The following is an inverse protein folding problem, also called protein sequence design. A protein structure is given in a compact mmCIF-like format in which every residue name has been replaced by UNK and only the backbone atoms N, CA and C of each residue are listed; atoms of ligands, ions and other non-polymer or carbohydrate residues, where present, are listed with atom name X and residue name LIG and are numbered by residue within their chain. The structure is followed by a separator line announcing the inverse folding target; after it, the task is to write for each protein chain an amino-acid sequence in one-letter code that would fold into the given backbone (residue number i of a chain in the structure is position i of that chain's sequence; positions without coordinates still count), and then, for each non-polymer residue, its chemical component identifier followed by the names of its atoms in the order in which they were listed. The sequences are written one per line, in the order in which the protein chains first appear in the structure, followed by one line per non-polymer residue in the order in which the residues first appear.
data_IF_953344589210
#
_entry.id   IF_953344589210
#
_cell.length_a   1.000
_cell.length_b   1.000
_cell.length_c   1.000
_cell.angle_alpha   90.00
_cell.angle_beta   90.00
_cell.angle_gamma   90.00
#
_symmetry.space_group_name_H-M   'P 1'
#
loop_
_entity.id
_entity.type
_entity.pdbx_description
1 polymer ?
#
# COMPACT_ATOMS: atom_id res chain seq x y z
N UNK A 1 4.35 -24.72 -8.35
CA UNK A 1 4.63 -23.38 -8.28
C UNK A 1 6.20 -23.22 -8.15
N UNK A 2 6.20 -22.25 -8.81
CA UNK A 2 8.26 -22.30 -9.43
C UNK A 2 8.49 -21.35 -7.88
N UNK A 3 9.14 -21.52 -7.67
CA UNK A 3 9.91 -20.58 -6.69
C UNK A 3 11.40 -20.03 -7.18
N UNK A 4 11.55 -18.76 -7.04
CA UNK A 4 12.49 -17.92 -7.91
C UNK A 4 13.70 -17.87 -6.90
N UNK A 5 13.35 -17.83 -5.45
CA UNK A 5 14.15 -17.55 -4.48
C UNK A 5 14.43 -15.71 -4.43
N UNK A 6 15.14 -15.33 -3.84
CA UNK A 6 15.18 -13.72 -3.47
C UNK A 6 15.53 -12.94 -4.79
N UNK A 7 14.72 -12.23 -4.89
CA UNK A 7 14.64 -11.50 -6.31
C UNK A 7 15.11 -9.79 -5.70
N UNK A 8 16.37 -9.41 -6.94
CA UNK A 8 16.36 -7.97 -6.50
C UNK A 8 16.16 -6.97 -6.60
N UNK A 9 16.36 -6.09 -6.15
CA UNK A 9 15.66 -4.60 -5.96
C UNK A 9 15.70 -3.80 -7.46
N UNK A 10 16.73 -4.43 -8.20
CA UNK A 10 16.67 -4.20 -9.72
C UNK A 10 15.67 -4.87 -10.50
N UNK A 11 15.58 -6.11 -10.40
CA UNK A 11 14.47 -7.18 -10.99
C UNK A 11 12.86 -6.77 -10.54
N UNK A 12 13.05 -6.36 -9.18
CA UNK A 12 11.71 -6.41 -8.22
C UNK A 12 10.78 -5.96 -9.31
N UNK A 13 10.96 -4.96 -9.38
CA UNK A 13 9.75 -4.09 -10.18
C UNK A 13 9.14 -4.24 -12.21
N UNK A 14 9.98 -5.10 -12.38
CA UNK A 14 9.85 -5.86 -13.37
C UNK A 14 9.01 -6.87 -13.27
N UNK A 15 9.47 -7.74 -12.36
CA UNK A 15 8.72 -8.89 -11.82
C UNK A 15 7.59 -8.90 -11.50
N UNK A 16 7.46 -7.68 -10.66
CA UNK A 16 5.73 -7.16 -10.24
C UNK A 16 4.40 -6.79 -11.22
N UNK A 17 5.31 -5.82 -12.31
CA UNK A 17 4.54 -5.58 -13.31
C UNK A 17 4.22 -6.33 -14.23
N UNK A 18 4.99 -7.63 -14.42
CA UNK A 18 4.71 -8.71 -15.40
C UNK A 18 3.45 -9.79 -14.34
N UNK A 19 3.31 -9.50 -13.16
CA UNK A 19 2.25 -10.59 -12.25
C UNK A 19 1.27 -10.02 -12.58
N UNK A 20 0.24 -11.32 -12.33
CA UNK A 20 -0.90 -10.71 -13.07
C UNK A 20 -1.39 -10.07 -11.87
N UNK A 21 -1.42 -10.84 -10.63
CA UNK A 21 -1.50 -10.00 -8.96
C UNK A 21 -0.74 -10.49 -7.98
N UNK A 22 -0.88 -9.70 -7.00
CA UNK A 22 0.95 -9.91 -5.66
C UNK A 22 -0.91 -10.71 -4.98
N UNK A 23 -0.41 -11.87 -4.66
CA UNK A 23 -0.50 -12.49 -3.24
C UNK A 23 -0.37 -12.41 -2.14
N UNK A 24 -1.08 -11.68 -0.66
CA UNK A 24 -0.37 -11.40 0.67
C UNK A 24 -1.38 -12.42 1.55
N UNK A 25 -1.30 -13.63 1.79
CA UNK A 25 -1.84 -14.49 2.43
C UNK A 25 -1.16 -14.33 4.07
N UNK A 26 -0.61 -13.40 4.60
CA UNK A 26 -0.37 -13.22 5.77
C UNK A 26 -1.62 -13.95 6.75
N UNK A 27 -0.17 -14.24 7.99
CA UNK A 27 -1.04 -14.75 9.07
C UNK A 27 -0.85 -14.26 10.52
N UNK A 28 -0.40 -13.05 10.16
CA UNK A 28 -0.28 -12.12 11.28
C UNK A 28 -0.29 -10.87 10.76
N UNK A 29 -0.67 -9.62 11.93
CA UNK A 29 -1.45 -8.05 11.98
C UNK A 29 0.14 -7.88 10.80
N UNK A 30 0.02 -7.26 9.76
CA UNK A 30 0.65 -6.57 8.41
C UNK A 30 0.77 -4.84 9.55
N UNK A 31 2.11 -4.08 9.78
CA UNK A 31 2.24 -3.01 10.16
C UNK A 31 1.84 -2.00 9.15
N UNK A 32 2.39 -2.90 7.78
CA UNK A 32 2.58 -1.62 6.57
C UNK A 32 2.23 -2.75 5.31
N UNK A 33 2.84 -3.89 5.48
CA UNK A 33 2.99 -4.54 4.07
C UNK A 33 4.03 -4.02 2.77
N UNK A 34 5.02 -3.61 3.00
CA UNK A 34 5.60 -2.50 1.88
C UNK A 34 5.67 -3.01 0.23
N UNK A 35 5.78 -4.75 0.54
CA UNK A 35 5.27 -5.66 -0.90
C UNK A 35 4.08 -5.26 -1.61
N UNK A 36 3.40 -4.92 -0.51
CA UNK A 36 1.78 -4.93 -1.27
C UNK A 36 1.71 -3.23 -2.15
N UNK A 37 2.29 -2.32 -1.33
CA UNK A 37 3.03 -1.12 -1.88
C UNK A 37 3.46 -0.92 -3.47
N UNK A 38 4.89 -1.78 -3.08
CA UNK A 38 5.58 -1.91 -4.24
C UNK A 38 4.79 -2.74 -5.28
N UNK A 39 3.86 -3.80 -5.13
CA UNK A 39 2.50 -4.43 -5.95
C UNK A 39 2.28 -3.09 -7.13
N UNK A 40 1.45 -2.37 -6.46
CA UNK A 40 0.70 -1.17 -7.01
C UNK A 40 1.21 -0.36 -7.14
N UNK A 41 2.70 0.16 -6.55
CA UNK A 41 3.24 1.02 -7.64
C UNK A 41 3.80 0.77 -8.91
N UNK A 42 3.58 -0.49 -9.28
CA UNK A 42 3.99 -1.15 -10.33
C UNK A 42 3.03 -1.31 -11.33
N UNK A 43 1.22 -1.46 -10.94
CA UNK A 43 -0.07 -1.18 -11.34
C UNK A 43 -0.48 -2.31 -11.42
N UNK A 44 0.36 -3.47 -10.21
CA UNK A 44 -0.23 -4.56 -9.85
C UNK A 44 -1.11 -4.51 -8.77
N UNK A 45 -2.12 -5.35 -9.13
CA UNK A 45 -3.54 -5.41 -7.78
C UNK A 45 -2.89 -6.59 -7.13
N UNK A 46 -3.50 -6.45 -5.80
CA UNK A 46 -3.27 -6.81 -4.56
C UNK A 46 -4.40 -7.60 -3.55
N UNK A 47 -3.94 -8.78 -3.91
CA UNK A 47 -5.12 -9.80 -3.11
C UNK A 47 -4.84 -10.53 -1.64
N UNK A 48 -5.89 -10.23 -0.90
CA UNK A 48 -4.75 -9.96 0.80
C UNK A 48 -5.86 -10.39 1.67
N UNK A 49 -5.37 -10.62 2.78
CA UNK A 49 -6.11 -10.31 4.00
C UNK A 49 -6.79 -9.28 4.67
N UNK A 50 -7.91 -9.72 4.98
CA UNK A 50 -8.81 -8.28 5.27
C UNK A 50 -8.37 -7.92 6.79
N UNK A 51 -7.26 -7.58 6.89
CA UNK A 51 -6.86 -7.19 8.52
C UNK A 51 -5.30 -6.98 8.22
N UNK A 52 -5.22 -5.68 9.24
CA UNK A 52 -3.94 -4.97 9.83
C UNK A 52 -4.04 -3.91 8.95
N UNK A 53 -2.66 -3.53 7.91
CA UNK A 53 -2.25 -2.62 7.18
C UNK A 53 -2.96 -2.67 5.84
N UNK A 54 -3.62 -4.14 5.33
CA UNK A 54 -4.29 -4.00 4.21
C UNK A 54 -6.26 -3.63 3.95
N UNK A 55 -6.25 -3.18 5.06
CA UNK A 55 -7.85 -2.88 5.32
C UNK A 55 -7.21 -0.88 4.80
N UNK A 56 -6.03 -0.32 5.00
CA UNK A 56 -5.68 0.78 4.87
C UNK A 56 -5.29 1.22 3.21
N UNK A 57 -4.31 0.09 2.84
CA UNK A 57 -3.52 0.04 1.37
C UNK A 57 -4.07 -0.04 0.58
N UNK A 58 -5.21 -1.53 0.68
CA UNK A 58 -5.85 -2.43 -0.53
C UNK A 58 -7.45 -1.73 -0.66
N UNK A 59 -7.82 -0.79 -1.67
CA UNK A 59 -8.70 -0.32 -1.44
C UNK A 59 -9.86 -1.24 -2.31
N UNK A 60 -10.87 -1.55 -1.98
CA UNK A 60 -11.22 -3.39 -2.42
C UNK A 60 -12.11 -2.60 -3.63
N UNK A 61 -12.29 -3.79 -4.54
CA UNK A 61 -12.45 -3.33 -5.96
C UNK A 61 -12.07 -2.36 -6.91
N UNK A 62 -10.57 -1.89 -6.39
CA UNK A 62 -10.48 -0.41 -6.78
C UNK A 62 -9.01 -1.12 -7.22
N UNK A 63 -8.03 -1.46 -5.75
CA UNK A 63 -6.62 -1.72 -6.07
C UNK A 63 -6.34 -3.22 -5.67
N UNK A 64 -7.21 -3.79 -5.36
CA UNK A 64 -7.59 -5.54 -5.21
C UNK A 64 -8.59 -5.78 -4.55
N UNK A 65 -8.52 -6.93 -3.96
CA UNK A 65 -9.53 -7.54 -3.04
C UNK A 65 -9.06 -8.34 -2.12
N UNK A 66 -9.65 -7.97 -0.78
CA UNK A 66 -9.71 -8.22 0.56
C UNK A 66 -9.96 -9.48 1.45
N UNK A 67 -9.95 -10.53 1.42
CA UNK A 67 -10.15 -12.04 1.58
C UNK A 67 -10.45 -12.11 3.08
N UNK A 68 -11.63 -12.96 3.69
CA UNK A 68 -11.42 -13.56 5.05
C UNK A 68 -12.04 -15.17 5.07
N UNK A 69 -11.84 -15.99 3.50
CA UNK A 69 -12.76 -17.34 3.08
C UNK A 69 -11.90 -17.44 2.76
N UNK A 70 -11.69 -18.73 2.26
CA UNK A 70 -11.01 -19.24 0.53
C UNK A 70 -11.80 -18.89 -0.45
N UNK A 71 -13.57 -19.07 -0.44
CA UNK A 71 -14.00 -18.57 -1.60
C UNK A 71 -13.86 -17.29 -1.93
N UNK A 72 -13.63 -15.99 -0.84
CA UNK A 72 -13.30 -14.51 -1.29
C UNK A 72 -11.60 -14.91 -1.92
N UNK A 73 -10.74 -15.44 -1.42
CA UNK A 73 -9.58 -15.88 -2.20
C UNK A 73 -9.73 -16.11 -4.02
N UNK A 74 -10.64 -17.22 -3.93
CA UNK A 74 -10.58 -17.72 -5.09
C UNK A 74 -11.55 -16.62 -6.34
N UNK A 75 -12.37 -15.91 -5.61
CA UNK A 75 -12.90 -14.89 -6.44
C UNK A 75 -12.51 -13.94 -6.57
N UNK A 76 -11.89 -13.20 -5.56
CA UNK A 76 -10.93 -11.96 -6.12
C UNK A 76 -9.52 -12.21 -6.65
N UNK A 77 -8.83 -13.57 -6.60
CA UNK A 77 -7.79 -14.40 -8.27
C UNK A 77 -8.63 -13.95 -9.02
N UNK A 78 -9.42 -14.33 -9.57
CA UNK A 78 -10.57 -14.29 -10.72
C UNK A 78 -10.82 -13.23 -11.05
N UNK A 79 -11.04 -12.27 -10.58
CA UNK A 79 -11.54 -11.07 -10.94
C UNK A 79 -10.63 -9.76 -10.82
N UNK A 80 -9.26 -10.17 -10.74
CA UNK A 80 -8.33 -8.98 -10.76
C UNK A 80 -7.91 -8.29 -12.25
N UNK A 81 -8.00 -9.28 -12.99
CA UNK A 81 -8.22 -9.30 -14.11
C UNK A 81 -9.27 -7.96 -14.97
N UNK A 82 -10.00 -7.90 -14.17
CA UNK A 82 -10.91 -6.57 -14.53
C UNK A 82 -10.69 -5.28 -13.84
N UNK A 83 -9.44 -5.06 -13.48
CA UNK A 83 -8.61 -3.83 -12.29
C UNK A 83 -7.96 -3.00 -13.50
N UNK A 84 -8.08 -1.43 -13.45
CA UNK A 84 -7.22 -1.28 -14.51
C UNK A 84 -6.11 -0.95 -13.81
N UNK A 85 -5.09 -1.22 -14.14
CA UNK A 85 -3.39 -0.98 -13.44
C UNK A 85 -3.07 0.22 -13.55
N UNK A 86 -3.63 0.97 -14.20
CA UNK A 86 -2.89 2.35 -14.49
C UNK A 86 -3.29 3.30 -13.27
N UNK A 87 -5.44 2.96 -13.09
CA UNK A 87 -5.66 3.26 -11.97
C UNK A 87 -4.99 3.36 -10.72
N UNK A 88 -4.55 1.84 -10.40
CA UNK A 88 -3.39 1.10 -9.50
C UNK A 88 -2.63 2.23 -9.04
N UNK A 89 -2.05 2.17 -9.97
CA UNK A 89 -0.56 2.74 -10.11
C UNK A 89 -0.68 4.56 -10.12
N UNK A 90 -1.57 5.33 -10.53
CA UNK A 90 -1.93 6.37 -10.19
C UNK A 90 -2.48 6.56 -8.79
N UNK A 91 -2.99 5.81 -8.12
CA UNK A 91 -3.28 6.19 -6.57
C UNK A 91 -2.37 5.35 -6.08
N UNK A 92 -1.45 4.74 -6.31
CA UNK A 92 -0.58 4.25 -5.32
C UNK A 92 0.80 5.08 -5.61
N UNK A 93 1.01 5.95 -6.41
CA UNK A 93 1.87 7.02 -7.03
C UNK A 93 1.55 8.43 -5.79
N UNK A 94 0.31 8.49 -6.29
CA UNK A 94 -0.46 9.67 -5.29
C UNK A 94 0.12 9.74 -3.71
N UNK A 95 -0.44 8.15 -3.15
CA UNK A 95 -0.09 8.15 -1.61
C UNK A 95 0.86 7.87 -1.54
N UNK A 96 2.18 6.81 -1.85
CA UNK A 96 3.19 6.42 -1.67
C UNK A 96 4.60 6.21 -2.57
N UNK A 97 4.83 7.43 -3.56
CA UNK A 97 5.71 7.74 -3.72
C UNK A 97 6.39 8.43 -2.98
N UNK A 98 7.99 8.97 -3.00
CA UNK A 98 8.66 9.20 -1.99
C UNK A 98 8.44 10.89 -2.15
N UNK A 99 8.14 11.29 -3.15
CA UNK A 99 7.37 13.20 -3.61
C UNK A 99 6.44 13.12 -1.99
N UNK A 100 5.17 12.51 -2.33
CA UNK A 100 4.10 12.04 -1.40
C UNK A 100 4.71 12.06 -0.60
N UNK A 101 5.58 10.96 0.42
CA UNK A 101 5.34 10.32 1.35
C UNK A 101 6.62 11.75 1.81
N UNK A 102 7.88 12.71 1.27
CA UNK A 102 8.68 13.36 1.42
C UNK A 102 7.38 14.63 1.54
N UNK A 103 6.23 15.43 1.15
CA UNK A 103 5.80 16.56 1.60
C UNK A 103 5.22 16.23 2.74
N UNK A 104 4.89 14.82 3.27
CA UNK A 104 3.74 14.73 3.97
C UNK A 104 5.20 14.51 5.77
N UNK A 105 6.19 14.13 5.60
CA UNK A 105 7.23 14.17 6.57
C UNK A 105 7.47 15.41 6.87
N UNK A 106 8.09 16.39 5.62
CA UNK A 106 7.97 17.98 5.83
C UNK A 106 6.85 18.40 6.41
N UNK A 107 5.80 18.29 6.30
CA UNK A 107 4.94 18.63 7.17
C UNK A 107 4.58 18.45 9.00
N UNK A 108 5.18 17.15 8.91
CA UNK A 108 4.92 16.32 10.12
C UNK A 108 6.56 16.78 10.93
N UNK A 109 7.64 17.17 10.17
CA UNK A 109 8.58 17.73 10.88
C UNK A 109 8.80 19.39 11.00
N UNK A 110 7.90 20.24 10.42
CA UNK A 110 7.55 21.59 10.41
C UNK A 110 6.85 21.48 12.08
N UNK A 111 6.17 20.58 12.18
CA UNK A 111 5.13 20.92 13.08
C UNK A 111 5.44 20.41 14.51
N UNK A 112 6.50 19.56 14.69
CA UNK A 112 7.20 19.25 15.61
C UNK A 112 8.23 20.16 15.73
N UNK A 113 8.89 20.96 14.84
CA UNK A 113 9.71 22.10 15.09
C UNK A 113 8.67 23.04 15.63
N UNK A 114 7.26 23.62 15.04
CA UNK A 114 7.17 24.94 15.66
C UNK A 114 6.49 24.02 17.60
N UNK A 115 6.37 22.97 17.63
CA UNK A 115 5.79 22.66 18.89
C UNK A 115 6.71 22.84 20.06
N UNK A 116 7.91 22.58 19.39
CA UNK A 116 9.52 22.33 20.37
C UNK A 116 9.75 23.75 20.72
N UNK A 117 9.17 25.06 19.79
CA UNK A 117 10.09 25.60 19.95
C UNK A 117 8.77 26.91 21.14
N UNK A 118 7.28 26.17 20.88
CA UNK A 118 6.07 27.05 21.77
C UNK A 118 5.89 26.38 22.69
N UNK A 119 6.69 24.73 23.05
CA UNK A 119 5.76 24.31 24.19
C UNK A 119 5.12 23.18 23.67
N UNK A 120 5.10 22.05 24.42
CA UNK A 120 4.33 20.68 23.58
C UNK A 120 3.17 20.89 24.43
N UNK A 121 2.62 22.12 24.79
CA UNK A 121 1.02 21.97 25.29
C UNK A 121 0.33 22.90 23.95
N UNK A 122 0.82 23.40 23.73
CA UNK A 122 -0.17 23.99 22.78
C UNK A 122 -0.34 23.91 21.66
N UNK A 123 -1.03 22.54 21.53
CA UNK A 123 -1.82 22.24 20.08
C UNK A 123 -2.25 23.63 19.18
N UNK A 124 -1.40 24.74 18.35
CA UNK A 124 -2.36 25.11 17.49
C UNK A 124 -3.37 24.67 16.99
N UNK A 125 -4.86 24.79 16.50
CA UNK A 125 -5.17 23.90 15.32
C UNK A 125 -4.57 23.83 14.06
N UNK A 126 -3.88 23.23 13.79
CA UNK A 126 -3.16 22.85 12.47
C UNK A 126 -3.80 22.43 11.19
N UNK A 127 -5.39 22.00 11.83
CA UNK A 127 -6.35 21.72 10.58
C UNK A 127 -5.57 20.14 10.18
N UNK A 128 -5.24 19.58 10.60
CA UNK A 128 -4.89 17.81 10.45
C UNK A 128 -6.47 17.27 11.65
N UNK A 129 -7.63 17.11 10.96
CA UNK A 129 -8.50 16.27 11.25
C UNK A 129 -7.98 15.08 10.49
N UNK A 130 -8.01 13.56 11.68
CA UNK A 130 -7.23 12.48 10.85
C UNK A 130 -8.43 11.97 9.59
#
# INVERSE_FOLDING_TARGET
IDYRGPISSKARSEFLRNARALLAPTVFTEPFCGMAVEAMLCGTPVVAVDYGAMTETVTEGVMGYRCHTLQDWIDGINAVGDLDRRVIAGIARAKWSLEACGKRYDKIFCQLNDLYRSGWYELRDTGLTA
#
